data_IF_052294636158
#
_entry.id   IF_052294636158
#
_cell.length_a   1.000
_cell.length_b   1.000
_cell.length_c   1.000
_cell.angle_alpha   90.00
_cell.angle_beta   90.00
_cell.angle_gamma   90.00
#
_symmetry.space_group_name_H-M   'P 1'
#
loop_
_entity.id
_entity.type
_entity.pdbx_description
1 polymer ?
#
# COMPACT_ATOMS: atom_id res chain seq x y z
N UNK A 1 18.01 15.71 32.10
CA UNK A 1 19.18 15.43 33.32
C UNK A 1 18.98 13.94 31.72
N UNK A 2 20.28 14.09 31.07
CA UNK A 2 20.86 13.50 29.92
C UNK A 2 19.63 13.17 28.76
N UNK A 3 20.29 13.97 27.54
CA UNK A 3 20.34 13.23 25.91
C UNK A 3 20.56 12.10 25.75
N UNK A 4 19.45 11.07 24.55
CA UNK A 4 20.03 9.89 24.37
C UNK A 4 20.67 10.17 22.86
N UNK A 5 21.79 10.38 22.68
CA UNK A 5 22.04 10.98 21.17
C UNK A 5 21.87 10.00 20.37
N UNK A 6 21.36 10.11 19.01
CA UNK A 6 21.00 9.63 17.93
C UNK A 6 22.19 8.68 17.21
N UNK A 7 23.52 8.57 17.93
CA UNK A 7 24.88 7.84 17.64
C UNK A 7 24.81 6.37 17.26
N UNK A 8 23.57 5.76 18.31
CA UNK A 8 23.79 4.05 18.83
C UNK A 8 23.77 3.09 17.79
N UNK A 9 22.67 3.20 16.79
CA UNK A 9 22.48 2.25 15.73
C UNK A 9 23.33 1.95 14.25
N UNK A 10 24.61 2.33 14.51
CA UNK A 10 25.77 2.23 13.38
C UNK A 10 26.56 1.11 13.88
N UNK A 11 26.69 0.93 14.71
CA UNK A 11 27.74 0.15 15.60
C UNK A 11 27.70 -1.38 15.84
N UNK A 12 26.38 -2.18 15.27
CA UNK A 12 26.24 -3.45 15.76
C UNK A 12 25.95 -4.43 14.07
N UNK A 13 26.04 -3.91 13.20
CA UNK A 13 26.35 -4.61 12.40
C UNK A 13 28.01 -4.73 11.37
N UNK A 14 29.15 -5.01 12.59
CA UNK A 14 30.33 -5.45 12.63
C UNK A 14 30.44 -6.76 12.54
N UNK A 15 29.86 -7.81 12.81
CA UNK A 15 30.20 -8.79 12.62
C UNK A 15 29.54 -9.75 12.04
N UNK A 16 29.60 -10.11 10.73
CA UNK A 16 28.96 -10.46 9.90
C UNK A 16 29.72 -10.15 8.29
N UNK A 17 31.07 -10.89 7.95
CA UNK A 17 31.26 -10.59 6.36
C UNK A 17 30.12 -11.81 6.02
N UNK A 18 29.05 -11.54 5.51
CA UNK A 18 28.24 -12.24 4.92
C UNK A 18 29.00 -12.46 3.19
N UNK A 19 28.90 -13.81 2.50
CA UNK A 19 29.74 -13.96 1.39
C UNK A 19 29.10 -12.67 0.35
N UNK A 20 29.89 -12.36 -0.25
CA UNK A 20 29.59 -10.59 -1.11
C UNK A 20 29.26 -11.72 -2.58
N UNK A 21 29.47 -13.00 -2.49
CA UNK A 21 29.14 -13.74 -3.78
C UNK A 21 27.89 -14.13 -3.94
N UNK A 22 27.18 -14.18 -2.73
CA UNK A 22 25.59 -14.37 -2.61
C UNK A 22 24.85 -13.18 -2.45
N UNK A 23 23.47 -13.27 -3.35
CA UNK A 23 22.22 -12.43 -3.70
C UNK A 23 22.23 -12.07 -2.20
N UNK A 24 21.91 -10.94 -1.75
CA UNK A 24 21.01 -10.45 -0.77
C UNK A 24 19.34 -10.64 -1.20
N UNK A 25 18.53 -10.51 0.21
CA UNK A 25 16.90 -10.93 0.02
C UNK A 25 16.76 -8.88 -0.57
N UNK A 26 16.80 -8.63 -2.18
CA UNK A 26 16.19 -7.66 -3.01
C UNK A 26 14.91 -6.83 -2.44
N UNK A 27 14.05 -8.09 -1.76
CA UNK A 27 12.72 -7.50 -1.39
C UNK A 27 12.48 -6.33 -0.69
N UNK A 28 12.76 -7.07 0.72
CA UNK A 28 13.52 -5.89 1.78
C UNK A 28 11.74 -5.61 2.44
N UNK A 29 10.82 -6.80 2.19
CA UNK A 29 9.29 -6.28 2.35
C UNK A 29 9.33 -5.91 3.98
N UNK A 30 8.06 -4.66 4.38
CA UNK A 30 7.61 -4.64 5.76
C UNK A 30 6.21 -5.12 5.14
N UNK A 31 5.87 -6.12 5.51
CA UNK A 31 4.16 -6.19 5.20
C UNK A 31 3.11 -5.87 5.74
N UNK A 32 3.13 -5.47 6.80
CA UNK A 32 1.98 -4.94 7.90
C UNK A 32 2.68 -4.13 8.63
N UNK A 33 2.17 -3.03 9.15
CA UNK A 33 2.61 -2.00 10.15
C UNK A 33 1.59 -1.45 10.81
N UNK A 34 1.30 -1.71 12.10
CA UNK A 34 -0.03 -1.17 12.47
C UNK A 34 0.22 0.20 13.33
N UNK A 35 -0.93 1.45 13.04
CA UNK A 35 -1.01 2.85 13.57
C UNK A 35 -1.76 2.76 14.79
N UNK A 36 -1.48 3.39 15.92
CA UNK A 36 -2.22 3.88 16.83
C UNK A 36 -2.98 4.61 16.56
N UNK A 37 -4.08 5.13 17.39
CA UNK A 37 -4.98 5.95 17.37
C UNK A 37 -3.83 7.51 17.28
N UNK A 38 -2.83 7.13 18.18
CA UNK A 38 -1.94 8.19 18.97
C UNK A 38 -1.10 8.73 17.49
N UNK A 39 -0.88 7.63 16.37
CA UNK A 39 0.04 7.94 16.11
C UNK A 39 -0.29 8.92 14.71
N UNK A 40 -1.74 8.01 14.33
CA UNK A 40 -2.99 8.91 13.13
C UNK A 40 -3.34 10.42 13.72
N UNK A 41 -3.31 10.69 15.29
CA UNK A 41 -4.16 12.08 15.79
C UNK A 41 -5.10 11.93 16.17
N UNK A 42 -6.29 10.78 15.43
CA UNK A 42 -7.52 11.21 15.44
C UNK A 42 -8.36 10.66 16.73
N UNK A 43 -7.64 10.48 17.44
CA UNK A 43 -8.66 10.81 18.94
C UNK A 43 -8.79 12.55 19.49
N UNK A 44 -8.28 13.15 18.68
CA UNK A 44 -8.29 14.69 18.95
C UNK A 44 -8.93 15.12 17.97
N UNK A 45 -10.14 16.00 18.32
CA UNK A 45 -10.75 16.74 17.51
C UNK A 45 -10.88 17.69 16.31
N UNK A 46 -9.12 18.15 16.91
CA UNK A 46 -8.92 19.05 15.83
C UNK A 46 -7.77 18.63 15.28
N UNK A 47 -7.49 17.77 15.15
CA UNK A 47 -6.81 17.14 14.03
C UNK A 47 -7.95 16.07 12.52
N UNK A 48 -7.04 15.95 12.21
CA UNK A 48 -7.11 15.33 10.75
C UNK A 48 -6.16 14.27 9.95
N UNK A 49 -6.83 13.33 9.25
CA UNK A 49 -5.86 12.63 8.55
C UNK A 49 -6.17 12.57 7.00
N UNK A 50 -5.13 12.93 6.28
CA UNK A 50 -5.18 13.08 5.37
C UNK A 50 -4.84 11.67 4.20
N UNK A 51 -5.48 11.23 3.37
CA UNK A 51 -4.93 10.08 2.58
C UNK A 51 -4.94 10.51 1.29
N UNK A 52 -4.11 10.46 0.54
CA UNK A 52 -3.54 10.79 -0.98
C UNK A 52 -3.45 9.77 -1.92
N UNK A 53 -3.67 10.20 -3.03
CA UNK A 53 -3.72 8.75 -4.11
C UNK A 53 -2.21 8.74 -5.05
N UNK A 54 -2.37 7.73 -5.68
CA UNK A 54 -0.99 7.51 -6.36
C UNK A 54 -0.33 8.97 -6.59
N UNK A 55 0.60 8.91 -6.66
CA UNK A 55 1.80 9.97 -6.81
C UNK A 55 2.22 10.68 -7.69
N UNK A 56 3.19 9.32 -8.45
CA UNK A 56 3.94 9.10 -9.64
C UNK A 56 4.71 10.36 -10.47
N UNK A 57 5.48 10.95 -9.00
CA UNK A 57 6.56 11.96 -9.25
C UNK A 57 5.71 13.79 -9.29
N UNK A 58 4.51 13.80 -9.18
CA UNK A 58 3.58 14.42 -9.34
C UNK A 58 4.11 15.31 -8.24
N UNK A 59 4.90 16.12 -8.16
CA UNK A 59 5.19 16.74 -6.53
C UNK A 59 4.49 18.04 -6.89
N UNK A 60 4.03 18.93 -8.06
CA UNK A 60 3.46 20.22 -7.97
C UNK A 60 1.81 19.69 -7.84
N UNK A 61 1.52 18.78 -8.11
CA UNK A 61 0.01 18.76 -8.38
C UNK A 61 0.21 18.18 -6.35
N UNK A 62 0.77 17.56 -5.79
CA UNK A 62 0.52 17.44 -4.40
C UNK A 62 0.68 18.57 -3.70
N UNK A 63 1.47 19.56 -3.96
CA UNK A 63 1.78 20.55 -3.49
C UNK A 63 0.44 21.50 -3.55
N UNK A 64 -0.29 21.80 -4.47
CA UNK A 64 -1.33 22.16 -4.89
C UNK A 64 -2.59 21.41 -4.08
N UNK A 65 -2.66 20.42 -4.17
CA UNK A 65 -3.51 19.65 -3.11
C UNK A 65 -3.48 19.85 -1.59
N UNK A 66 -2.52 20.22 -1.31
CA UNK A 66 -1.97 20.26 0.12
C UNK A 66 -2.14 21.81 0.19
N UNK A 67 -2.22 22.64 -0.38
CA UNK A 67 -2.49 24.37 -0.70
C UNK A 67 -3.82 24.10 -0.33
N UNK A 68 -4.49 23.53 -1.12
CA UNK A 68 -6.01 23.48 -1.22
C UNK A 68 -6.84 23.17 0.01
N UNK A 69 -5.83 22.32 1.11
CA UNK A 69 -6.38 21.75 2.23
C UNK A 69 -5.91 22.60 3.12
N UNK A 70 -5.06 23.77 3.09
CA UNK A 70 -4.50 24.22 3.87
C UNK A 70 -3.48 23.49 5.07
N UNK A 71 -2.64 22.39 4.42
CA UNK A 71 -1.84 21.38 5.24
C UNK A 71 -1.09 21.95 5.79
N UNK A 72 -1.22 21.54 7.23
CA UNK A 72 -0.32 21.98 8.80
C UNK A 72 0.00 20.87 9.18
N UNK A 73 1.48 20.73 8.74
CA UNK A 73 2.39 19.29 9.47
C UNK A 73 2.33 19.63 11.13
N UNK A 74 1.76 20.45 11.93
CA UNK A 74 1.75 20.07 13.20
C UNK A 74 0.39 19.74 13.80
N UNK A 75 -0.95 19.51 12.63
CA UNK A 75 -1.73 19.43 13.62
C UNK A 75 -2.39 18.10 12.70
N UNK A 76 -1.66 18.39 11.25
CA UNK A 76 -2.32 16.92 10.19
C UNK A 76 -1.53 15.84 9.98
N UNK A 77 -2.22 14.68 9.91
CA UNK A 77 -1.23 13.84 9.52
C UNK A 77 -1.62 13.38 8.19
N UNK A 78 -0.56 13.51 7.13
CA UNK A 78 -0.62 12.58 5.66
C UNK A 78 0.15 11.71 5.78
N UNK A 79 -0.84 10.95 4.69
CA UNK A 79 -0.90 9.14 4.33
C UNK A 79 -1.01 9.24 3.24
N UNK A 80 0.14 8.21 1.90
CA UNK A 80 0.01 7.81 0.90
C UNK A 80 0.00 6.22 0.53
N UNK A 81 -1.10 6.35 -0.57
CA UNK A 81 -1.45 5.18 -0.72
C UNK A 81 -0.33 4.30 -1.63
N UNK A 82 0.90 4.79 -2.23
CA UNK A 82 1.61 4.52 -2.97
C UNK A 82 2.01 5.02 -4.11
N UNK A 83 2.66 4.23 -5.25
CA UNK A 83 3.47 4.68 -6.37
C UNK A 83 3.78 6.27 -6.02
N UNK A 84 4.72 6.67 -5.70
CA UNK A 84 5.67 7.95 -5.55
C UNK A 84 6.25 7.86 -6.41
N UNK A 85 6.83 7.36 -7.19
CA UNK A 85 7.78 7.52 -8.16
C UNK A 85 7.14 6.57 -9.34
N UNK A 86 8.06 7.27 -10.77
CA UNK A 86 7.68 6.77 -12.00
C UNK A 86 6.15 7.26 -12.55
N UNK A 87 6.47 7.51 -14.20
CA UNK A 87 5.34 7.96 -15.13
C UNK A 87 5.09 9.33 -14.92
N UNK A 88 5.48 10.19 -13.84
CA UNK A 88 6.08 12.07 -14.07
C UNK A 88 7.17 12.04 -14.26
N UNK A 89 7.66 13.13 -14.31
CA UNK A 89 9.21 13.76 -14.42
C UNK A 89 9.82 13.30 -12.92
N UNK A 90 11.74 12.80 -13.82
CA UNK A 90 12.72 12.58 -12.75
C UNK A 90 12.85 13.40 -11.70
N UNK A 91 13.21 14.59 -11.98
CA UNK A 91 13.18 15.27 -11.23
C UNK A 91 11.55 15.39 -10.06
N UNK A 92 10.85 15.54 -10.80
CA UNK A 92 9.31 15.26 -9.59
C UNK A 92 9.54 14.40 -8.70
N UNK A 93 9.91 13.19 -9.42
CA UNK A 93 10.12 11.86 -8.32
C UNK A 93 10.97 11.86 -7.15
N UNK A 94 12.08 12.70 -7.54
CA UNK A 94 12.83 13.04 -6.98
C UNK A 94 12.27 14.12 -6.02
N UNK A 95 12.14 14.71 -6.20
CA UNK A 95 11.36 16.48 -5.16
C UNK A 95 10.46 15.66 -4.32
N UNK A 96 9.90 15.02 -4.93
CA UNK A 96 8.55 14.35 -3.33
C UNK A 96 9.18 13.28 -3.27
N UNK A 97 10.03 12.58 -3.52
CA UNK A 97 10.91 12.24 -2.13
C UNK A 97 11.33 12.83 -0.98
N UNK A 98 12.49 14.05 -1.62
CA UNK A 98 12.69 14.88 -0.78
C UNK A 98 11.58 15.20 0.25
N UNK A 99 10.63 15.40 -0.22
CA UNK A 99 9.45 15.89 0.61
C UNK A 99 8.65 14.77 1.46
N UNK A 100 8.65 13.98 0.98
CA UNK A 100 8.24 12.51 2.29
C UNK A 100 9.27 12.12 3.06
N UNK A 101 10.99 11.98 2.70
CA UNK A 101 11.18 11.64 3.62
C UNK A 101 11.74 12.12 4.26
N UNK A 102 11.67 13.68 4.20
CA UNK A 102 12.18 15.04 5.35
C UNK A 102 11.24 14.74 6.50
N UNK A 103 9.88 14.78 5.59
CA UNK A 103 8.82 14.75 6.91
C UNK A 103 8.31 13.77 7.38
N UNK A 104 9.27 12.50 7.59
CA UNK A 104 8.32 10.98 7.76
C UNK A 104 7.06 10.78 7.65
N UNK A 105 6.50 11.03 6.26
CA UNK A 105 5.34 11.20 5.74
C UNK A 105 4.87 9.72 6.09
N UNK A 106 3.56 8.78 6.50
CA UNK A 106 3.31 7.62 6.25
C UNK A 106 2.42 7.54 5.19
N UNK A 107 2.77 6.26 4.60
CA UNK A 107 1.99 5.49 3.64
C UNK A 107 2.39 3.88 3.27
N UNK A 108 1.97 3.40 2.49
CA UNK A 108 2.62 2.03 1.90
C UNK A 108 3.13 2.25 0.41
N UNK A 109 4.20 0.61 0.25
CA UNK A 109 4.92 0.75 -1.10
C UNK A 109 4.03 0.31 -1.94
N UNK A 110 4.13 1.34 -3.14
CA UNK A 110 3.46 0.60 -4.76
C UNK A 110 4.38 -0.12 -5.42
N UNK A 111 3.69 -0.60 -6.62
CA UNK A 111 4.23 -1.73 -7.30
C UNK A 111 5.02 -0.90 -8.35
N UNK A 112 5.16 0.23 -8.67
CA UNK A 112 6.53 1.20 -8.86
C UNK A 112 7.45 1.56 -8.21
N UNK A 113 7.23 1.78 -6.73
CA UNK A 113 8.44 1.63 -5.49
C UNK A 113 9.33 0.75 -5.72
N UNK A 114 8.80 -0.44 -5.42
CA UNK A 114 9.16 -1.86 -5.09
C UNK A 114 10.93 -2.09 -5.93
N UNK A 115 10.49 -2.14 -7.47
CA UNK A 115 11.42 -1.67 -8.09
C UNK A 115 12.68 -1.06 -8.22
N UNK A 116 12.39 0.30 -7.31
CA UNK A 116 13.63 1.25 -6.80
C UNK A 116 14.18 0.66 -5.84
N UNK A 117 13.82 0.29 -4.64
CA UNK A 117 14.58 -0.24 -3.58
C UNK A 117 15.36 -1.89 -4.19
N UNK A 118 14.56 -2.68 -4.97
CA UNK A 118 15.38 -3.89 -5.73
C UNK A 118 16.28 -3.64 -6.25
N UNK A 119 16.37 -2.03 -7.59
CA UNK A 119 17.97 -1.90 -7.73
C UNK A 119 18.63 -1.22 -6.76
N UNK A 120 18.00 -0.29 -6.11
CA UNK A 120 19.11 -0.13 -4.90
C UNK A 120 19.95 -0.88 -4.87
N UNK A 121 19.91 -2.50 -4.00
CA UNK A 121 20.21 -2.86 -3.68
C UNK A 121 21.44 -3.58 -4.20
N UNK A 122 20.43 -3.99 -5.58
CA UNK A 122 21.27 -4.70 -6.29
C UNK A 122 22.55 -3.67 -6.70
N UNK A 123 22.61 -2.74 -7.21
CA UNK A 123 23.96 -1.81 -6.97
C UNK A 123 24.85 -2.06 -5.90
N UNK A 124 23.97 -2.25 -4.46
CA UNK A 124 25.34 -2.41 -3.56
C UNK A 124 26.09 -3.55 -3.55
N UNK A 125 24.73 -4.03 -3.96
CA UNK A 125 25.73 -5.95 -4.12
C UNK A 125 26.74 -5.80 -5.75
N UNK A 126 26.08 -5.36 -6.35
CA UNK A 126 27.28 -5.12 -7.54
C UNK A 126 28.99 -4.66 -6.93
N UNK A 127 28.45 -2.85 -6.65
CA UNK A 127 29.73 -1.97 -6.40
C UNK A 127 30.36 -2.68 -5.66
N UNK A 128 29.87 -3.91 -4.51
CA UNK A 128 30.63 -4.67 -3.50
C UNK A 128 31.80 -5.58 -3.82
N UNK A 129 31.43 -6.27 -4.84
CA UNK A 129 32.29 -6.94 -5.36
C UNK A 129 32.98 -6.50 -6.27
N UNK A 130 34.30 -7.13 -6.78
CA UNK A 130 35.59 -7.55 -6.97
C UNK A 130 35.30 -7.01 -8.68
N UNK A 131 35.70 -5.43 -9.10
CA UNK A 131 35.73 -5.44 -10.76
C UNK A 131 34.21 -4.61 -10.74
N UNK A 132 33.15 -5.13 -9.97
CA UNK A 132 31.77 -4.89 -10.07
C UNK A 132 31.47 -3.38 -10.58
N UNK A 133 32.13 -2.73 -9.72
CA UNK A 133 31.59 -1.00 -9.93
C UNK A 133 32.50 -0.22 -10.96
N UNK A 134 33.78 -0.98 -11.62
CA UNK A 134 33.86 -0.53 -12.69
C UNK A 134 33.13 -1.03 -14.43
N UNK A 135 32.93 -2.55 -13.71
CA UNK A 135 32.07 -2.77 -14.93
C UNK A 135 30.57 -2.35 -15.29
N UNK A 136 30.07 -1.10 -14.09
CA UNK A 136 28.60 -1.02 -13.59
C UNK A 136 29.16 0.70 -14.64
N UNK A 137 30.40 1.21 -14.19
CA UNK A 137 30.69 2.46 -14.46
C UNK A 137 30.81 2.34 -16.12
N UNK A 138 31.76 1.59 -16.01
CA UNK A 138 31.56 1.38 -17.80
C UNK A 138 30.31 1.18 -18.75
N UNK A 139 29.85 0.01 -18.11
CA UNK A 139 28.21 -0.32 -19.30
C UNK A 139 27.41 0.62 -19.23
N UNK A 140 27.25 1.51 -18.38
CA UNK A 140 26.70 3.01 -17.84
C UNK A 140 26.69 4.39 -18.72
N UNK A 141 28.16 4.22 -18.80
CA UNK A 141 28.88 4.95 -19.89
C UNK A 141 28.36 5.05 -21.60
N UNK A 142 29.09 3.27 -21.70
CA UNK A 142 28.54 3.42 -23.24
C UNK A 142 27.14 3.32 -23.63
N UNK A 143 25.97 2.56 -22.95
CA UNK A 143 24.67 2.67 -22.60
C UNK A 143 24.04 4.28 -23.31
N UNK A 144 24.67 5.06 -22.15
CA UNK A 144 24.42 6.44 -22.41
C UNK A 144 24.84 7.11 -23.43
N UNK A 145 26.04 6.85 -24.01
CA UNK A 145 26.85 7.34 -25.40
C UNK A 145 25.93 6.50 -26.79
N UNK A 146 25.37 5.57 -26.63
CA UNK A 146 25.19 4.74 -27.46
C UNK A 146 26.33 3.67 -27.99
N UNK A 147 27.44 3.65 -27.47
CA UNK A 147 28.68 2.91 -27.57
C UNK A 147 28.58 1.01 -27.33
N UNK A 148 27.72 0.64 -26.92
CA UNK A 148 27.61 -0.85 -26.71
C UNK A 148 27.44 -1.64 -27.89
N UNK A 149 28.78 -2.49 -27.96
CA UNK A 149 28.70 -3.11 -29.17
C UNK A 149 27.95 -4.95 -29.18
N UNK A 150 27.93 -4.78 -30.29
CA UNK A 150 26.71 -6.22 -30.52
C UNK A 150 27.18 -7.28 -29.38
N UNK A 151 28.31 -7.81 -29.01
CA UNK A 151 28.58 -8.84 -27.87
C UNK A 151 27.53 -8.64 -26.52
N UNK A 152 28.17 -7.26 -25.96
CA UNK A 152 27.60 -6.63 -24.70
C UNK A 152 25.68 -6.43 -25.16
N UNK A 153 25.27 -5.93 -26.41
CA UNK A 153 24.02 -5.80 -26.53
C UNK A 153 23.69 -7.85 -26.45
N UNK A 154 23.80 -8.37 -26.73
CA UNK A 154 23.50 -9.73 -27.03
C UNK A 154 23.81 -10.53 -25.84
N UNK A 155 25.07 -10.24 -24.87
CA UNK A 155 25.12 -10.65 -23.51
C UNK A 155 23.69 -10.32 -22.25
N UNK A 156 23.61 -8.83 -22.39
CA UNK A 156 22.86 -8.08 -21.66
C UNK A 156 21.54 -8.76 -22.38
N UNK A 157 20.79 -9.16 -23.60
CA UNK A 157 19.84 -9.61 -23.66
C UNK A 157 19.27 -11.45 -22.95
N UNK A 158 20.48 -11.78 -23.22
CA UNK A 158 20.34 -13.32 -22.96
C UNK A 158 20.51 -13.67 -21.22
N UNK A 159 21.30 -12.44 -21.21
CA UNK A 159 21.71 -12.73 -19.39
C UNK A 159 23.12 -13.10 -19.14
N UNK A 160 23.75 -12.83 -19.79
CA UNK A 160 25.18 -14.26 -19.93
C UNK A 160 26.16 -13.55 -19.78
N UNK A 161 27.49 -14.30 -18.98
CA UNK A 161 28.64 -13.63 -18.82
C UNK A 161 28.28 -12.93 -17.10
N UNK A 162 29.51 -13.03 -16.68
CA UNK A 162 29.76 -12.70 -14.98
C UNK A 162 28.89 -11.60 -14.42
N UNK A 163 28.73 -10.86 -15.12
CA UNK A 163 27.83 -9.52 -14.35
C UNK A 163 26.08 -9.48 -14.86
N UNK A 164 26.29 -9.94 -16.22
CA UNK A 164 24.67 -10.01 -16.83
C UNK A 164 23.61 -11.06 -16.02
N UNK A 165 24.76 -12.10 -16.05
CA UNK A 165 23.62 -13.22 -15.13
C UNK A 165 23.22 -12.77 -13.75
N UNK A 166 23.92 -11.78 -13.42
CA UNK A 166 23.96 -11.60 -12.12
C UNK A 166 22.26 -10.41 -11.80
N UNK A 167 22.40 -10.26 -12.81
CA UNK A 167 20.69 -9.05 -13.15
C UNK A 167 19.50 -10.37 -13.10
N UNK A 168 18.55 -9.91 -11.95
CA UNK A 168 17.33 -10.96 -12.40
C UNK A 168 16.31 -10.78 -13.40
N UNK A 169 15.96 -12.04 -13.57
CA UNK A 169 15.09 -12.02 -14.70
C UNK A 169 13.41 -11.49 -14.23
N UNK A 170 13.23 -10.87 -15.34
CA UNK A 170 12.17 -9.61 -15.89
C UNK A 170 12.83 -8.25 -15.53
N UNK A 171 13.75 -8.04 -14.50
CA UNK A 171 14.55 -6.76 -14.83
C UNK A 171 14.82 -5.87 -15.64
N UNK A 172 14.81 -4.71 -16.24
CA UNK A 172 14.81 -4.17 -17.21
C UNK A 172 16.15 -3.27 -17.06
N UNK A 173 17.35 -3.48 -16.84
CA UNK A 173 18.40 -2.82 -17.19
C UNK A 173 18.39 -0.96 -17.76
N UNK A 174 18.84 -0.73 -17.19
CA UNK A 174 18.58 1.21 -17.62
C UNK A 174 17.44 1.51 -17.94
N UNK A 175 15.90 0.91 -17.81
CA UNK A 175 15.01 1.33 -17.56
C UNK A 175 14.40 2.43 -16.50
N UNK A 176 13.07 3.27 -16.66
CA UNK A 176 13.13 4.26 -15.87
C UNK A 176 13.26 3.69 -14.07
N UNK A 177 12.61 2.94 -13.60
CA UNK A 177 13.28 2.64 -12.22
C UNK A 177 14.86 2.42 -11.77
N UNK A 178 15.49 1.57 -12.63
CA UNK A 178 17.11 1.58 -12.84
C UNK A 178 17.78 3.05 -12.77
N UNK A 179 17.05 4.05 -13.12
CA UNK A 179 17.66 5.51 -13.53
C UNK A 179 17.38 6.06 -11.79
N UNK A 180 15.88 6.09 -11.54
CA UNK A 180 15.46 6.61 -10.58
C UNK A 180 16.15 5.68 -9.17
N UNK A 181 16.70 4.87 -9.31
CA UNK A 181 17.43 3.82 -8.23
C UNK A 181 19.19 4.12 -8.42
N UNK A 182 19.33 5.61 -8.96
CA UNK A 182 20.50 6.00 -9.61
C UNK A 182 20.84 7.03 -8.88
N UNK A 183 19.63 7.64 -9.18
CA UNK A 183 19.69 9.49 -8.84
C UNK A 183 19.25 10.09 -6.85
N UNK A 184 18.17 8.30 -6.83
CA UNK A 184 17.98 8.61 -5.02
C UNK A 184 18.93 8.37 -4.09
N UNK A 185 19.05 9.80 -2.94
CA UNK A 185 19.95 9.66 -2.06
C UNK A 185 19.39 8.28 -0.92
N UNK A 186 20.86 8.06 -0.15
CA UNK A 186 20.32 7.39 0.84
C UNK A 186 19.42 7.29 1.92
N UNK A 187 18.87 8.34 2.25
CA UNK A 187 17.34 8.90 2.86
C UNK A 187 16.23 8.66 2.46
N UNK A 188 16.40 8.67 0.81
CA UNK A 188 14.94 8.27 -0.02
C UNK A 188 14.91 6.81 0.10
N UNK A 189 16.21 6.08 -0.13
CA UNK A 189 16.55 4.57 0.13
C UNK A 189 15.34 4.20 1.11
N UNK A 190 15.91 4.82 2.46
CA UNK A 190 15.80 4.46 3.74
C UNK A 190 13.75 4.60 3.73
N UNK A 191 13.34 5.74 3.27
CA UNK A 191 12.17 6.40 3.36
C UNK A 191 11.44 5.20 2.68
N UNK A 192 11.70 4.63 1.36
CA UNK A 192 11.22 3.60 0.57
C UNK A 192 11.02 2.41 1.53
N UNK A 193 12.47 1.93 1.49
CA UNK A 193 12.09 0.72 2.39
C UNK A 193 11.57 0.27 4.03
N UNK A 194 11.10 1.71 4.68
CA UNK A 194 10.81 2.05 5.81
C UNK A 194 8.91 1.63 5.26
N UNK A 195 8.40 1.50 4.42
CA UNK A 195 6.86 1.44 3.79
C UNK A 195 6.90 0.56 3.91
N UNK A 196 5.67 0.21 4.44
CA UNK A 196 5.21 -1.31 4.59
C UNK A 196 4.20 -1.44 3.69
N UNK A 197 3.67 -2.69 3.27
CA UNK A 197 2.41 -3.20 1.83
C UNK A 197 1.09 -2.81 2.53
N UNK A 198 1.04 -2.92 4.00
CA UNK A 198 0.00 -2.71 4.49
C UNK A 198 -0.19 -1.84 5.42
N UNK A 199 -0.87 -0.50 5.60
CA UNK A 199 -1.34 0.30 7.41
C UNK A 199 -3.04 -0.22 7.92
N UNK A 200 -2.44 -0.90 9.18
CA UNK A 200 -3.85 -1.46 9.41
C UNK A 200 -4.01 -0.19 10.92
N UNK A 201 -4.78 0.27 10.81
CA UNK A 201 -5.42 1.06 11.42
C UNK A 201 -7.01 0.43 12.60
N UNK A 202 -6.06 0.06 13.72
CA UNK A 202 -7.58 -0.54 13.90
C UNK A 202 -8.98 0.03 14.59
N UNK A 203 -7.89 1.67 15.49
CA UNK A 203 -8.87 2.45 16.17
C UNK A 203 -9.85 2.94 14.93
N UNK A 204 -9.90 2.95 13.74
CA UNK A 204 -10.89 2.79 12.60
C UNK A 204 -11.24 2.01 11.63
N UNK A 205 -11.13 1.03 12.18
CA UNK A 205 -10.87 -0.33 11.28
C UNK A 205 -10.67 0.18 10.44
N UNK A 206 -9.63 0.05 9.68
CA UNK A 206 -9.51 0.60 8.00
C UNK A 206 -7.89 -0.12 7.84
N UNK A 207 -7.79 -0.49 6.56
CA UNK A 207 -6.54 -0.86 6.39
C UNK A 207 -6.48 0.68 4.83
N UNK A 208 -4.93 0.66 5.01
CA UNK A 208 -4.16 1.67 3.69
C UNK A 208 -3.61 0.40 3.52
N UNK A 209 -3.83 0.38 1.56
CA UNK A 209 -2.95 -1.02 0.79
C UNK A 209 -2.48 -0.44 -0.21
N UNK A 210 -1.81 -1.19 -1.21
CA UNK A 210 -1.91 0.04 -2.60
C UNK A 210 -2.99 -0.51 -3.59
N UNK A 211 -2.75 -1.52 -3.74
CA UNK A 211 -3.75 -2.70 -4.53
C UNK A 211 -4.65 -3.27 -4.53
N UNK A 212 -4.83 -3.66 -3.08
CA UNK A 212 -6.05 -4.02 -2.62
C UNK A 212 -6.05 -5.63 -2.06
N UNK A 213 -7.38 -5.74 -0.71
CA UNK A 213 -7.26 -6.79 -0.12
C UNK A 213 -8.30 -7.83 -0.36
N UNK A 214 -8.03 -9.22 -0.27
CA UNK A 214 -9.53 -10.20 -0.46
C UNK A 214 -10.40 -10.18 0.73
N UNK A 215 -11.46 -10.32 0.87
CA UNK A 215 -12.63 -10.51 2.57
C UNK A 215 -12.37 -11.88 2.94
N UNK A 216 -11.62 -12.82 1.84
CA UNK A 216 -11.30 -14.19 1.90
C UNK A 216 -10.97 -15.10 1.03
N UNK A 217 -10.70 -16.56 0.97
CA UNK A 217 -9.41 -17.06 0.20
C UNK A 217 -10.51 -17.12 -1.23
N UNK A 218 -10.51 -16.78 -2.24
CA UNK A 218 -11.53 -17.41 -3.52
C UNK A 218 -11.38 -18.63 -4.23
N UNK A 219 -10.38 -19.52 -3.58
CA UNK A 219 -10.63 -21.05 -4.00
C UNK A 219 -11.77 -21.81 -2.88
N UNK A 220 -12.15 -20.80 -1.90
CA UNK A 220 -13.24 -21.64 -1.12
C UNK A 220 -14.74 -20.92 -1.48
N UNK A 221 -15.72 -21.62 -1.05
CA UNK A 221 -16.94 -20.64 -0.68
C UNK A 221 -16.36 -19.69 0.26
N UNK A 222 -17.71 -18.15 0.27
CA UNK A 222 -17.37 -17.31 1.15
C UNK A 222 -17.55 -17.39 2.28
N UNK A 223 -18.96 -18.48 2.53
CA UNK A 223 -19.51 -18.91 4.16
C UNK A 223 -18.66 -20.27 4.82
N UNK A 224 -17.53 -20.45 4.28
CA UNK A 224 -16.63 -21.70 4.37
C UNK A 224 -15.94 -21.37 5.69
N UNK A 225 -16.42 -22.35 6.74
CA UNK A 225 -15.74 -22.32 8.39
C UNK A 225 -14.20 -21.85 8.51
N UNK A 226 -13.39 -21.39 7.66
CA UNK A 226 -12.10 -20.86 7.42
C UNK A 226 -11.38 -19.83 7.33
N UNK A 227 -12.61 -19.01 6.88
CA UNK A 227 -12.93 -18.04 6.15
C UNK A 227 -13.14 -17.06 7.01
N UNK A 228 -11.88 -15.81 7.25
CA UNK A 228 -12.09 -15.12 8.65
C UNK A 228 -13.03 -14.77 8.94
N UNK A 229 -13.88 -14.10 8.08
CA UNK A 229 -15.06 -13.33 8.34
C UNK A 229 -16.66 -14.29 8.51
N UNK A 230 -16.13 -16.05 8.26
CA UNK A 230 -17.49 -16.82 7.90
C UNK A 230 -17.06 -17.33 9.90
N UNK A 231 -16.29 -17.02 10.38
CA UNK A 231 -16.91 -17.99 12.08
C UNK A 231 -15.54 -16.30 12.96
N UNK A 232 -15.83 -16.79 14.12
CA UNK A 232 -15.19 -15.77 15.36
C UNK A 232 -13.85 -16.02 15.36
N UNK A 233 -13.52 -15.15 15.38
CA UNK A 233 -11.47 -14.72 15.56
C UNK A 233 -11.28 -15.82 16.43
N UNK A 234 -10.22 -16.61 16.03
CA UNK A 234 -9.60 -17.75 16.79
C UNK A 234 -8.12 -17.35 17.67
N UNK A 235 -7.87 -15.63 17.43
CA UNK A 235 -6.63 -15.73 18.17
C UNK A 235 -6.57 -15.33 19.99
N UNK A 236 -7.78 -16.18 20.42
CA UNK A 236 -7.82 -16.31 21.58
C UNK A 236 -8.05 -17.46 22.27
N UNK A 237 -7.96 -18.78 21.48
CA UNK A 237 -7.92 -19.90 21.79
C UNK A 237 -7.08 -20.78 22.57
N UNK A 238 -5.84 -20.27 22.69
CA UNK A 238 -4.67 -20.94 22.68
C UNK A 238 -4.01 -20.32 23.97
N UNK A 239 -3.70 -18.90 24.31
CA UNK A 239 -2.75 -18.38 25.40
C UNK A 239 -3.44 -17.99 26.79
N UNK A 240 -4.48 -17.73 26.90
CA UNK A 240 -5.20 -17.39 28.09
C UNK A 240 -6.98 -18.00 28.32
N UNK A 241 -6.94 -18.76 29.39
CA UNK A 241 -8.14 -19.33 29.20
C UNK A 241 -8.96 -18.23 29.30
N UNK A 242 -10.11 -18.75 28.91
CA UNK A 242 -11.61 -18.58 28.49
C UNK A 242 -11.97 -16.68 28.66
N UNK A 243 -11.16 -15.80 28.14
CA UNK A 243 -11.14 -14.46 28.21
C UNK A 243 -12.30 -14.41 27.53
N UNK A 244 -13.69 -13.65 28.30
CA UNK A 244 -14.29 -12.80 27.22
C UNK A 244 -14.61 -11.78 26.70
N UNK A 245 -13.63 -11.70 25.44
CA UNK A 245 -12.87 -10.69 24.70
C UNK A 245 -14.35 -9.85 24.48
N UNK A 246 -13.52 -8.47 24.96
CA UNK A 246 -14.78 -7.26 23.87
C UNK A 246 -15.48 -7.22 22.64
N UNK A 247 -15.95 -6.67 22.33
CA UNK A 247 -16.86 -6.67 20.49
C UNK A 247 -15.28 -5.83 19.85
N UNK A 248 -14.44 -5.19 20.17
CA UNK A 248 -13.39 -4.19 20.15
C UNK A 248 -12.31 -4.85 19.56
N UNK A 249 -11.74 -5.83 20.87
CA UNK A 249 -10.85 -6.82 20.42
C UNK A 249 -11.09 -7.99 19.82
N UNK A 250 -11.99 -8.49 19.55
CA UNK A 250 -12.70 -9.08 18.84
C UNK A 250 -12.70 -9.19 16.96
N UNK A 251 -12.72 -7.68 17.01
CA UNK A 251 -12.99 -7.14 15.69
C UNK A 251 -11.31 -6.64 15.94
N UNK A 252 -10.63 -6.58 15.94
CA UNK A 252 -9.12 -6.43 15.83
C UNK A 252 -8.80 -7.50 15.58
N UNK A 253 -9.06 -9.01 16.48
CA UNK A 253 -8.58 -10.21 16.05
C UNK A 253 -9.09 -10.78 14.64
N UNK A 254 -10.26 -10.58 14.53
CA UNK A 254 -11.08 -10.65 12.57
C UNK A 254 -10.23 -10.12 11.81
N UNK A 255 -9.55 -8.28 12.12
CA UNK A 255 -8.83 -8.02 11.23
C UNK A 255 -7.33 -8.00 11.06
N UNK A 256 -6.96 -9.08 11.98
CA UNK A 256 -5.53 -9.67 11.92
C UNK A 256 -5.64 -10.88 11.16
N UNK A 257 -6.71 -11.74 11.68
CA UNK A 257 -6.95 -12.90 10.63
C UNK A 257 -7.35 -12.42 9.27
N UNK A 258 -7.81 -11.41 8.63
CA UNK A 258 -8.00 -11.27 7.23
C UNK A 258 -6.57 -11.02 6.58
N UNK A 259 -5.62 -10.22 7.65
CA UNK A 259 -4.24 -9.98 6.92
C UNK A 259 -3.57 -11.72 6.52
N UNK A 260 -3.72 -12.31 7.66
CA UNK A 260 -3.06 -13.45 8.14
C UNK A 260 -3.36 -15.13 7.41
N UNK A 261 -4.77 -14.87 7.23
CA UNK A 261 -5.10 -16.49 7.06
C UNK A 261 -5.82 -16.30 5.63
N UNK A 262 -5.64 -15.18 5.12
CA UNK A 262 -6.29 -15.13 3.17
C UNK A 262 -4.93 -15.32 2.56
N UNK A 263 -4.41 -16.46 2.22
CA UNK A 263 -2.91 -16.13 1.48
C UNK A 263 -2.83 -15.58 0.65
N UNK A 264 -3.94 -15.04 -0.17
CA UNK A 264 -3.45 -13.69 -1.10
C UNK A 264 -3.05 -12.18 -0.16
N UNK A 265 -3.73 -12.11 0.83
CA UNK A 265 -3.38 -10.95 1.40
C UNK A 265 -1.75 -10.93 2.09
N UNK A 266 -1.37 -12.13 1.93
CA UNK A 266 0.05 -12.18 2.93
C UNK A 266 1.10 -12.08 1.67
N UNK A 267 0.82 -12.21 0.59
CA UNK A 267 1.49 -12.22 -0.69
C UNK A 267 2.03 -10.90 -1.08
N UNK A 268 2.95 -10.28 -1.36
CA UNK A 268 3.51 -9.07 -1.17
C UNK A 268 2.84 -8.80 -3.25
N UNK A 269 3.00 -9.70 -4.17
CA UNK A 269 2.39 -8.86 -5.04
C UNK A 269 0.85 -8.95 -5.06
N UNK A 270 0.70 -9.76 -4.54
CA UNK A 270 -0.80 -9.64 -4.99
C UNK A 270 -1.20 -7.76 -4.01
N UNK A 271 -0.65 -7.87 -2.60
CA UNK A 271 -1.46 -6.86 -2.06
C UNK A 271 -0.67 -5.24 -2.62
N UNK A 272 0.16 -5.47 -4.02
CA UNK A 272 0.61 -3.66 -4.46
C UNK A 272 -0.09 -4.38 -5.84
N UNK A 273 -0.67 -4.74 -6.81
CA UNK A 273 -0.95 -5.44 -7.61
C UNK A 273 -2.31 -5.88 -8.31
N UNK A 274 -3.12 -6.36 -7.34
CA UNK A 274 -4.37 -6.88 -7.38
C UNK A 274 -5.45 -6.23 -7.91
N UNK A 275 -5.99 -6.25 -9.26
CA UNK A 275 -7.21 -5.54 -9.91
C UNK A 275 -8.68 -6.42 -9.62
N UNK A 276 -8.43 -7.38 -9.88
CA UNK A 276 -9.56 -8.52 -9.97
C UNK A 276 -8.79 -10.03 -9.81
N UNK A 277 -9.96 -10.53 -9.39
CA UNK A 277 -9.99 -12.21 -9.32
C UNK A 277 -10.96 -12.77 -10.44
N UNK A 278 -10.30 -13.96 -11.12
CA UNK A 278 -11.43 -14.78 -12.20
C UNK A 278 -11.99 -15.92 -11.65
N UNK A 279 -13.02 -16.24 -12.44
CA UNK A 279 -13.94 -17.52 -11.85
C UNK A 279 -13.46 -18.57 -11.01
N UNK A 280 -11.89 -19.05 -11.47
CA UNK A 280 -11.45 -19.39 -10.84
C UNK A 280 -10.56 -19.58 -9.93
N UNK A 281 -11.10 -18.29 -9.48
CA UNK A 281 -10.05 -17.60 -8.29
C UNK A 281 -8.40 -17.19 -8.61
N UNK A 282 -8.46 -17.34 -9.28
CA UNK A 282 -7.11 -16.89 -9.52
C UNK A 282 -6.79 -15.18 -9.99
N UNK A 283 -6.14 -14.17 -9.16
CA UNK A 283 -5.58 -12.77 -8.93
C UNK A 283 -5.08 -12.43 -10.27
N UNK A 284 -5.79 -11.45 -10.66
CA UNK A 284 -4.90 -10.55 -11.77
C UNK A 284 -5.02 -9.40 -11.44
N UNK A 285 -4.20 -8.93 -12.25
CA UNK A 285 -3.81 -7.52 -12.50
C UNK A 285 -4.40 -6.80 -13.86
N UNK A 286 -5.45 -7.80 -14.70
CA UNK A 286 -6.07 -6.81 -15.97
C UNK A 286 -7.29 -6.70 -15.22
N UNK A 287 -7.68 -5.51 -14.98
CA UNK A 287 -9.16 -4.68 -15.49
C UNK A 287 -10.03 -5.22 -15.62
N UNK A 288 -10.05 -5.43 -17.08
CA UNK A 288 -11.22 -6.48 -17.64
C UNK A 288 -11.41 -8.13 -17.79
N UNK A 289 -10.62 -8.50 -16.45
CA UNK A 289 -10.67 -10.04 -16.44
C UNK A 289 -10.82 -10.35 -15.65
N UNK A 290 -11.98 -10.54 -15.00
CA UNK A 290 -12.99 -11.46 -13.68
C UNK A 290 -13.83 -10.52 -13.05
N UNK A 291 -13.81 -10.52 -11.52
CA UNK A 291 -14.64 -9.52 -10.65
C UNK A 291 -13.37 -8.77 -10.08
N UNK A 292 -13.60 -7.49 -10.08
CA UNK A 292 -12.94 -6.50 -9.23
C UNK A 292 -12.77 -6.59 -8.02
N UNK A 293 -11.61 -6.74 -7.16
CA UNK A 293 -11.40 -7.26 -6.15
C UNK A 293 -12.63 -6.37 -5.03
N UNK A 294 -12.40 -4.98 -5.06
CA UNK A 294 -13.42 -4.59 -4.22
C UNK A 294 -15.11 -4.72 -4.58
N UNK A 295 -15.50 -5.15 -5.88
CA UNK A 295 -16.82 -5.83 -5.51
C UNK A 295 -16.90 -6.91 -5.04
N UNK A 296 -15.87 -7.77 -4.67
CA UNK A 296 -16.07 -9.01 -3.95
C UNK A 296 -15.96 -8.64 -1.98
N UNK A 297 -15.04 -6.88 -1.81
CA UNK A 297 -15.09 -6.75 -0.50
C UNK A 297 -16.21 -6.59 -0.20
N UNK A 298 -16.75 -5.67 -0.84
CA UNK A 298 -18.17 -4.56 -0.45
C UNK A 298 -19.29 -5.49 -0.41
N UNK A 299 -19.20 -7.01 -1.50
CA UNK A 299 -20.55 -8.10 -1.16
C UNK A 299 -20.15 -8.63 0.03
N UNK A 300 -19.10 -8.85 0.25
CA UNK A 300 -18.47 -9.75 1.89
C UNK A 300 -19.11 -9.44 2.82
N UNK A 301 -18.45 -7.63 3.29
CA UNK A 301 -18.82 -7.13 4.35
C UNK A 301 -19.94 -6.74 4.39
N UNK A 302 -20.73 -6.09 3.51
CA UNK A 302 -22.11 -5.93 3.92
C UNK A 302 -22.96 -7.14 4.69
N UNK A 303 -22.37 -8.31 4.60
CA UNK A 303 -23.18 -9.78 5.12
C UNK A 303 -22.62 -9.60 6.61
N UNK A 304 -21.77 -8.64 7.12
CA UNK A 304 -21.78 -8.60 8.41
C UNK A 304 -22.43 -8.48 9.59
N UNK A 305 -22.78 -9.16 10.64
CA UNK A 305 -24.06 -8.67 11.29
C UNK A 305 -23.73 -9.04 12.71
N UNK A 306 -22.78 -8.47 12.92
CA UNK A 306 -21.52 -8.44 14.56
C UNK A 306 -21.57 -9.89 14.63
N UNK A 307 -20.87 -9.94 16.41
CA UNK A 307 -20.19 -11.26 16.49
C UNK A 307 -21.09 -12.28 17.57
N UNK A 308 -22.44 -11.37 18.05
CA UNK A 308 -23.56 -12.35 18.87
C UNK A 308 -24.51 -13.10 17.88
N UNK A 309 -23.64 -14.57 17.65
CA UNK A 309 -24.23 -15.83 17.49
C UNK A 309 -25.63 -16.27 17.59
N UNK A 310 -25.44 -16.19 19.02
CA UNK A 310 -26.90 -16.57 19.71
C UNK A 310 -28.42 -15.67 19.25
N UNK A 311 -28.44 -14.39 18.79
CA UNK A 311 -29.43 -13.97 18.40
C UNK A 311 -29.86 -14.65 17.23
N UNK A 312 -28.98 -15.25 16.41
CA UNK A 312 -28.86 -15.79 15.02
C UNK A 312 -30.22 -16.63 14.79
N UNK A 313 -30.59 -17.49 16.03
CA UNK A 313 -31.74 -18.51 16.16
C UNK A 313 -32.74 -18.01 14.97
N UNK A 314 -32.99 -17.82 14.35
CA UNK A 314 -34.11 -17.31 13.14
C UNK A 314 -33.89 -16.25 12.04
N UNK A 315 -32.60 -15.65 12.14
CA UNK A 315 -31.84 -14.90 10.78
C UNK A 315 -31.72 -15.58 9.46
N UNK A 316 -31.85 -14.70 8.52
CA UNK A 316 -31.71 -15.37 7.19
C UNK A 316 -30.27 -15.62 6.71
N UNK A 317 -30.24 -16.99 6.65
CA UNK A 317 -28.86 -17.23 6.00
C UNK A 317 -28.03 -17.20 5.38
N UNK A 318 -28.10 -15.55 4.83
CA UNK A 318 -27.02 -15.18 4.07
C UNK A 318 -26.13 -13.88 4.97
N UNK A 319 -26.50 -14.18 6.54
CA UNK A 319 -25.53 -13.25 7.43
C UNK A 319 -24.27 -13.87 8.10
N UNK A 320 -22.94 -12.97 8.60
CA UNK A 320 -21.97 -13.47 8.29
C UNK A 320 -21.36 -12.88 10.18
N UNK A 321 -20.78 -13.89 10.94
CA UNK A 321 -20.52 -13.53 12.46
C UNK A 321 -18.99 -12.50 12.69
N UNK A 322 -19.17 -11.24 11.90
CA UNK A 322 -18.43 -10.55 11.52
C UNK A 322 -18.51 -8.96 11.97
N UNK A 323 -17.31 -7.69 11.72
CA UNK A 323 -18.18 -6.44 11.65
C UNK A 323 -17.01 -6.67 10.15
N UNK A 324 -17.61 -4.89 10.05
CA UNK A 324 -17.33 -4.80 8.60
C UNK A 324 -15.66 -3.96 8.65
N UNK A 325 -15.01 -3.38 8.08
CA UNK A 325 -13.63 -3.24 7.80
C UNK A 325 -13.44 -2.01 6.42
N UNK A 326 -12.50 -1.00 6.67
CA UNK A 326 -12.89 -0.27 5.49
C UNK A 326 -11.56 -0.54 4.70
N UNK A 327 -11.17 -0.63 3.64
CA UNK A 327 -9.83 -0.76 2.90
C UNK A 327 -9.63 0.73 1.56
N UNK A 328 -8.98 1.57 2.28
CA UNK A 328 -8.22 2.63 1.36
C UNK A 328 -6.95 2.31 0.56
N UNK A 329 -7.04 2.75 -0.45
CA UNK A 329 -6.19 2.08 -1.82
C UNK A 329 -6.12 2.96 -3.14
N UNK A 330 -5.23 2.54 -3.99
CA UNK A 330 -4.32 3.04 -5.14
C UNK A 330 -4.51 2.38 -6.34
N UNK A 331 -4.08 2.15 -7.32
CA UNK A 331 -3.18 1.47 -8.35
C UNK A 331 -3.87 1.39 -9.76
N UNK A 332 -5.19 1.44 -9.19
CA UNK A 332 -6.17 1.11 -10.55
C UNK A 332 -6.94 2.62 -11.22
N UNK A 333 -6.11 3.59 -11.63
CA UNK A 333 -6.17 4.58 -12.99
C UNK A 333 -6.99 4.42 -13.84
N UNK A 334 -7.22 3.30 -14.37
CA UNK A 334 -8.18 3.28 -15.28
C UNK A 334 -9.48 2.98 -14.75
N UNK A 335 -9.71 2.75 -13.25
CA UNK A 335 -10.85 2.98 -13.29
C UNK A 335 -11.87 4.80 -12.51
N UNK A 336 -10.47 5.20 -11.87
CA UNK A 336 -10.79 6.67 -11.69
C UNK A 336 -10.82 6.28 -10.35
N UNK A 337 -11.59 7.61 -9.32
CA UNK A 337 -11.91 7.62 -8.10
C UNK A 337 -13.10 6.70 -7.87
N UNK A 338 -13.03 5.05 -7.44
CA UNK A 338 -13.65 4.77 -7.04
C UNK A 338 -13.84 4.10 -5.56
N UNK A 339 -15.28 4.73 -5.13
CA UNK A 339 -15.66 4.93 -3.96
C UNK A 339 -16.92 3.91 -3.81
N UNK A 340 -17.16 3.15 -2.46
CA UNK A 340 -17.92 2.57 -1.94
C UNK A 340 -17.76 2.48 -0.90
N UNK A 341 -19.24 1.79 0.10
CA UNK A 341 -19.46 2.21 1.66
C UNK A 341 -18.23 1.77 2.04
N UNK A 342 -17.16 0.59 2.16
CA UNK A 342 -16.51 -0.35 2.53
C UNK A 342 -15.04 -0.14 2.13
N UNK A 343 -14.80 0.45 0.52
CA UNK A 343 -13.51 0.56 -0.02
C UNK A 343 -13.75 2.14 -0.74
N UNK A 344 -12.23 2.55 -0.67
CA UNK A 344 -12.17 3.48 -0.80
C UNK A 344 -10.84 3.94 -1.92
N UNK A 345 -11.30 4.20 -3.43
CA UNK A 345 -10.14 4.07 -4.47
C UNK A 345 -9.70 6.12 -4.96
N UNK A 346 -8.08 6.16 -4.71
CA UNK A 346 -8.00 7.33 -4.60
C UNK A 346 -7.36 7.28 -5.79
N UNK A 347 -7.08 6.38 -6.73
CA UNK A 347 -5.97 6.70 -7.95
C UNK A 347 -7.39 7.32 -8.85
N UNK A 348 -6.79 8.56 -8.97
CA UNK A 348 -8.07 9.42 -10.04
C UNK A 348 -6.89 9.45 -11.26
N UNK A 349 -5.63 8.96 -11.61
CA UNK A 349 -4.87 8.94 -12.59
C UNK A 349 -4.40 10.05 -12.33
N UNK A 350 -3.77 11.48 -11.56
CA UNK A 350 -2.90 12.65 -11.64
C UNK A 350 -2.30 12.18 -12.53
N UNK A 351 -1.19 11.45 -12.82
CA UNK A 351 0.23 10.71 -14.05
C UNK A 351 -0.36 10.80 -15.70
N UNK A 352 -1.74 10.82 -15.71
CA UNK A 352 -2.57 10.46 -17.00
C UNK A 352 -3.53 12.20 -17.37
N UNK A 353 -2.89 13.37 -16.54
CA UNK A 353 -3.34 14.74 -16.65
C UNK A 353 -4.28 14.58 -15.86
N UNK A 354 -4.90 14.09 -14.79
CA UNK A 354 -6.36 13.66 -14.45
C UNK A 354 -6.67 14.37 -13.23
N UNK A 355 -6.65 14.04 -12.03
CA UNK A 355 -6.55 14.73 -10.78
C UNK A 355 -6.18 13.74 -9.99
N UNK A 356 -5.36 14.76 -8.68
CA UNK A 356 -4.92 14.28 -7.94
C UNK A 356 -5.94 14.33 -6.13
N UNK A 357 -6.55 13.24 -6.20
CA UNK A 357 -7.60 13.06 -4.83
C UNK A 357 -6.95 12.55 -3.00
N UNK A 358 -7.76 13.17 -2.21
CA UNK A 358 -6.84 13.13 -1.04
C UNK A 358 -8.41 12.59 -0.45
N UNK A 359 -8.56 11.84 0.43
CA UNK A 359 -9.93 11.56 1.17
C UNK A 359 -9.30 12.08 2.95
N UNK A 360 -10.00 13.15 3.37
CA UNK A 360 -10.11 13.42 4.61
C UNK A 360 -10.83 12.94 5.39
N UNK A 361 -10.20 12.73 6.67
CA UNK A 361 -10.72 12.15 7.92
C UNK A 361 -10.68 13.22 9.19
N UNK A 362 -11.90 14.11 9.65
CA UNK A 362 -11.31 14.26 10.80
C UNK A 362 -11.69 13.73 12.03
N UNK A 363 -11.10 14.52 13.54
CA UNK A 363 -11.48 13.79 14.26
C UNK A 363 -13.24 14.43 15.59
N UNK A 364 -13.17 15.42 14.76
CA UNK A 364 -14.83 16.19 15.35
C UNK A 364 -15.55 15.33 15.00
N UNK A 365 -15.62 14.75 13.23
CA UNK A 365 -16.78 13.80 12.56
C UNK A 365 -16.52 12.40 13.24
N UNK A 366 -15.45 11.49 13.72
CA UNK A 366 -15.56 10.85 13.94
C UNK A 366 -15.60 10.81 15.45
N UNK A 367 -15.29 11.50 16.47
CA UNK A 367 -15.97 11.86 17.88
C UNK A 367 -16.83 12.24 17.93
N UNK A 368 -18.10 12.93 16.84
CA UNK A 368 -19.45 12.75 16.91
C UNK A 368 -20.26 11.42 16.42
N UNK A 369 -19.54 10.55 15.54
CA UNK A 369 -20.00 9.09 15.41
C UNK A 369 -19.55 8.60 16.73
N UNK A 370 -18.65 8.63 17.80
CA UNK A 370 -18.82 7.90 18.97
C UNK A 370 -19.45 8.16 19.79
N UNK A 371 -19.90 9.65 19.62
CA UNK A 371 -20.62 10.17 20.91
C UNK A 371 -21.95 9.90 20.76
N UNK A 372 -22.86 9.71 19.28
CA UNK A 372 -24.20 9.26 18.91
C UNK A 372 -23.94 7.64 19.37
N UNK A 373 -23.01 6.71 19.46
CA UNK A 373 -22.83 5.68 20.04
C UNK A 373 -22.59 5.47 21.47
N UNK A 374 -21.96 6.26 21.94
CA UNK A 374 -22.13 6.84 23.79
C UNK A 374 -23.00 7.07 24.46
N UNK A 375 -24.51 7.44 24.16
CA UNK A 375 -25.33 7.57 24.44
C UNK A 375 -25.97 5.68 24.42
N UNK A 376 -25.62 4.49 24.01
CA UNK A 376 -25.71 3.35 24.29
C UNK A 376 -24.81 2.76 25.43
N UNK A 377 -23.58 3.02 25.78
CA UNK A 377 -22.91 2.57 27.11
C UNK A 377 -22.30 3.73 27.71
N UNK A 378 -22.55 3.60 29.31
CA UNK A 378 -21.54 4.25 29.88
C UNK A 378 -20.35 3.12 30.51
N UNK A 379 -19.07 3.56 30.23
CA UNK A 379 -18.07 2.48 30.51
C UNK A 379 -16.48 3.10 30.48
N UNK A 380 -16.02 3.60 31.49
CA UNK A 380 -14.76 4.45 31.09
C UNK A 380 -13.92 3.24 31.06
N UNK A 381 -12.66 3.06 30.28
CA UNK A 381 -11.12 2.93 30.73
C UNK A 381 -10.41 2.68 29.87
N UNK A 382 -8.88 3.26 29.20
CA UNK A 382 -8.08 3.14 28.97
C UNK A 382 -7.08 1.56 28.52
N UNK A 383 -6.36 1.28 27.44
CA UNK A 383 -5.93 0.10 27.82
C UNK A 383 -4.56 0.25 26.45
N UNK A 384 -3.45 1.06 26.72
CA UNK A 384 -1.65 0.65 26.34
C UNK A 384 -1.72 -1.18 26.79
N UNK A 385 -1.83 -1.99 25.54
CA UNK A 385 -1.50 -3.07 25.54
C UNK A 385 -1.58 -3.48 24.44
N UNK A 386 -1.24 -3.90 23.14
CA UNK A 386 -1.28 -4.25 22.59
C UNK A 386 0.00 -4.05 21.18
N UNK A 387 1.63 -3.98 21.93
CA UNK A 387 2.77 -3.94 21.62
C UNK A 387 2.72 -5.20 20.60
N UNK A 388 2.75 -5.53 19.89
CA UNK A 388 2.97 -6.84 18.85
C UNK A 388 4.47 -6.17 18.17
N UNK A 389 5.49 -7.41 18.71
CA UNK A 389 6.67 -7.27 18.40
C UNK A 389 6.44 -8.33 17.09
N UNK A 390 7.44 -8.08 16.22
CA UNK A 390 7.47 -8.30 14.67
C UNK A 390 8.25 -9.87 14.86
N UNK A 391 7.63 -10.59 14.90
CA UNK A 391 8.13 -12.09 14.62
C UNK A 391 7.87 -12.54 13.24
N UNK A 392 9.40 -12.68 12.58
CA UNK A 392 9.70 -13.43 10.84
C UNK A 392 8.99 -14.65 10.49
N UNK A 393 7.39 -14.22 9.92
CA UNK A 393 6.60 -15.15 9.36
C UNK A 393 7.44 -15.78 7.82
N UNK A 394 7.52 -16.83 7.59
CA UNK A 394 7.92 -17.30 6.28
C UNK A 394 6.81 -17.01 5.36
N UNK A 395 7.03 -16.41 4.70
CA UNK A 395 6.27 -16.13 2.94
C UNK A 395 6.52 -17.15 2.20
N UNK A 396 5.16 -17.67 1.85
CA UNK A 396 4.62 -18.76 1.29
C UNK A 396 4.47 -18.28 -0.28
N UNK A 397 5.33 -18.48 -1.71
CA UNK A 397 5.50 -17.66 -2.55
C UNK A 397 4.23 -18.63 -3.09
N UNK A 398 3.04 -18.01 -3.53
CA UNK A 398 2.25 -18.48 -4.48
C UNK A 398 3.20 -19.20 -5.29
N UNK A 399 3.11 -20.38 -6.11
CA UNK A 399 4.03 -20.36 -7.42
C UNK A 399 3.51 -19.88 -8.60
N UNK A 400 4.69 -18.88 -9.28
CA UNK A 400 4.42 -18.13 -10.24
C UNK A 400 3.96 -19.57 -11.25
N UNK A 401 2.86 -19.46 -11.94
CA UNK A 401 2.35 -20.22 -12.84
C UNK A 401 2.86 -19.48 -14.20
N UNK A 402 3.97 -20.16 -15.03
CA UNK A 402 4.57 -20.41 -16.16
C UNK A 402 3.56 -19.94 -17.51
N UNK A 403 2.23 -19.58 -17.04
CA UNK A 403 1.61 -19.17 -18.53
C UNK A 403 0.99 -17.39 -18.89
N UNK A 404 2.02 -16.77 -18.28
CA UNK A 404 2.30 -15.31 -19.08
C UNK A 404 3.50 -15.19 -19.52
N UNK A 405 3.23 -16.02 -21.04
CA UNK A 405 3.80 -15.43 -21.77
C UNK A 405 3.90 -13.63 -22.18
N UNK A 406 5.09 -13.10 -22.10
CA UNK A 406 5.46 -12.11 -21.90
C UNK A 406 4.88 -11.32 -23.18
N UNK A 407 3.49 -11.04 -23.25
CA UNK A 407 3.14 -9.72 -24.12
C UNK A 407 3.93 -8.61 -23.62
N UNK A 408 5.44 -8.33 -23.22
CA UNK A 408 6.28 -6.84 -23.49
C UNK A 408 5.60 -5.66 -24.19
N UNK A 409 4.31 -5.63 -24.23
CA UNK A 409 4.27 -3.87 -24.85
C UNK A 409 3.94 -3.52 -23.71
N UNK A 410 4.24 -2.23 -23.69
CA UNK A 410 5.06 -1.27 -22.31
C UNK A 410 3.81 -1.79 -21.29
N UNK A 411 4.45 -1.59 -20.32
CA UNK A 411 3.58 -1.48 -18.42
C UNK A 411 2.86 -0.15 -18.42
N UNK A 412 2.19 0.32 -20.15
CA UNK A 412 1.79 1.95 -20.02
C UNK A 412 -0.08 1.33 -20.66
N UNK A 413 -0.28 0.26 -20.94
CA UNK A 413 -1.55 0.08 -20.99
C UNK A 413 -2.44 0.29 -20.25
N UNK A 414 -2.44 1.03 -19.63
CA UNK A 414 -3.92 1.67 -19.46
C UNK A 414 -4.59 1.79 -20.53
N UNK A 415 -5.02 1.00 -21.10
CA UNK A 415 -6.44 1.27 -22.64
C UNK A 415 -7.42 2.53 -21.46
N UNK A 416 -7.03 3.41 -22.21
CA UNK A 416 -7.89 4.66 -21.35
C UNK A 416 -8.66 5.13 -22.81
N UNK A 417 -10.23 4.37 -22.19
CA UNK A 417 -11.15 4.67 -23.42
C UNK A 417 -11.48 6.36 -23.36
N UNK A 418 -11.30 6.83 -24.43
CA UNK A 418 -11.65 8.21 -24.47
C UNK A 418 -12.94 8.47 -24.24
N UNK A 419 -12.49 9.51 -23.00
CA UNK A 419 -13.55 10.24 -21.86
C UNK A 419 -13.65 11.06 -22.37
N UNK A 420 -15.25 11.64 -23.00
CA UNK A 420 -15.69 13.05 -22.97
C UNK A 420 -15.39 13.82 -21.78
N UNK A 421 -14.69 14.76 -22.12
CA UNK A 421 -14.47 15.79 -21.12
C UNK A 421 -15.75 16.64 -21.48
N UNK A 422 -16.38 16.52 -20.36
CA UNK A 422 -17.40 17.46 -19.82
C UNK A 422 -16.60 18.65 -19.25
N UNK A 423 -16.15 19.76 -19.99
CA UNK A 423 -15.67 20.87 -19.32
C UNK A 423 -16.75 21.76 -18.49
N UNK A 424 -16.53 21.23 -17.37
CA UNK A 424 -17.04 22.32 -16.16
C UNK A 424 -16.17 23.47 -16.10
N UNK A 425 -16.25 24.47 -17.15
CA UNK A 425 -16.07 25.69 -16.77
C UNK A 425 -15.92 26.33 -15.09
N UNK A 426 -14.55 27.24 -15.70
CA UNK A 426 -14.64 28.26 -14.40
C UNK A 426 -15.52 28.42 -13.35
N UNK A 427 -15.10 27.98 -11.84
CA UNK A 427 -15.88 27.91 -11.08
C UNK A 427 -15.14 27.89 -10.11
N UNK A 428 -15.19 28.38 -8.60
CA UNK A 428 -14.15 28.22 -7.23
C UNK A 428 -14.16 26.80 -6.75
N UNK A 429 -13.21 26.29 -5.75
CA UNK A 429 -13.55 25.19 -5.67
C UNK A 429 -14.59 24.46 -5.08
N UNK A 430 -15.31 23.46 -5.74
CA UNK A 430 -16.25 22.87 -5.04
C UNK A 430 -16.37 22.23 -3.71
N UNK A 431 -17.00 22.33 -3.32
CA UNK A 431 -17.30 21.56 -1.41
C UNK A 431 -17.12 20.41 -1.75
N UNK A 432 -16.07 19.66 -0.99
CA UNK A 432 -15.54 18.27 -0.53
C UNK A 432 -16.72 17.53 -0.87
N UNK A 433 -16.87 16.49 -1.86
CA UNK A 433 -18.35 15.29 -1.62
C UNK A 433 -17.50 14.55 -0.03
N UNK A 434 -18.54 14.99 0.55
CA UNK A 434 -18.96 13.94 1.80
C UNK A 434 -19.35 12.39 1.49
N UNK A 435 -18.52 11.50 2.27
CA UNK A 435 -19.00 10.19 2.17
C UNK A 435 -18.83 9.26 3.37
N UNK A 436 -19.66 8.57 3.12
CA UNK A 436 -19.76 7.53 4.29
C UNK A 436 -18.17 6.92 4.64
N UNK A 437 -17.99 6.67 5.78
CA UNK A 437 -16.45 6.13 6.28
C UNK A 437 -16.61 5.66 7.77
N UNK A 438 -16.16 4.23 7.75
CA UNK A 438 -16.33 3.80 8.64
C UNK A 438 -17.39 3.26 9.02
N UNK A 439 -17.59 3.16 10.47
CA UNK A 439 -18.90 2.21 10.97
C UNK A 439 -20.14 3.77 10.89
N UNK A 440 -19.99 4.77 10.88
CA UNK A 440 -21.16 5.92 11.36
C UNK A 440 -20.08 7.01 11.57
N UNK A 441 -18.76 7.25 10.66
CA UNK A 441 -17.81 8.32 10.36
C UNK A 441 -18.48 9.20 9.02
N UNK A 442 -17.68 10.13 8.82
CA UNK A 442 -17.54 10.88 7.51
C UNK A 442 -16.26 11.21 7.04
N UNK A 443 -16.25 10.89 5.51
CA UNK A 443 -15.03 11.11 5.05
C UNK A 443 -15.03 12.26 4.35
N UNK A 444 -14.57 13.26 3.48
CA UNK A 444 -14.45 14.26 2.62
C UNK A 444 -13.12 14.15 1.35
N UNK A 445 -13.49 14.26 0.47
CA UNK A 445 -12.72 13.98 -0.68
C UNK A 445 -12.65 15.41 -1.74
N UNK A 446 -11.31 15.66 -1.53
CA UNK A 446 -10.60 16.66 -2.25
C UNK A 446 -9.66 16.65 -3.86
N UNK A 447 -9.82 16.94 -4.51
CA UNK A 447 -9.09 16.56 -5.35
C UNK A 447 -8.62 18.01 -6.55
N UNK A 448 -7.45 18.44 -6.86
CA UNK A 448 -7.23 19.30 -7.62
C UNK A 448 -6.84 19.09 -9.01
N UNK A 449 -6.63 19.87 -10.12
CA UNK A 449 -6.33 18.89 -11.10
C UNK A 449 -4.85 18.68 -11.65
N UNK A 450 -4.20 17.66 -12.08
CA UNK A 450 -3.40 17.49 -12.24
C UNK A 450 -2.53 18.19 -13.26
N UNK A 451 -0.89 18.73 -13.04
CA UNK A 451 -0.43 19.10 -14.02
C UNK A 451 0.21 18.06 -15.34
N UNK A 452 0.21 18.50 -16.57
CA UNK A 452 0.67 17.36 -17.55
C UNK A 452 2.21 17.57 -17.61
N UNK A 453 2.40 16.39 -18.03
CA UNK A 453 3.88 16.09 -18.18
C UNK A 453 5.24 16.72 -18.91
#
# INVERSE_FOLDING_TARGET
MEEASVGGWVEREREGQGDVERAPDFNRYIHTRTLSEQDIGLGDPDRRVILVGDLHGMNESLHDLLTSLSYNPSADTLIHVGDLVQKGPMSGSVALLDFLASKRIYGVRGNHDQPVVQWRLWFNWIEAQKGGKEWLRDIERKHRRGELNAEEKRAMKKRKGKWWSKVPKGWKMFGVHYRIAREISDEHYDYLVSLPLVLHIPSQHMYVVHGGLLPYNPKRPMDHPKQPLAHLPSLTSRHVGSVNMDEEEMRVAQEVELLTKVPQNTDPWVVMNVRSVTDSGKITRKSKKGTPWTKLWNKTVKKCAGFDVTARKGKKRDELPCMPSTVVYGHTASRGLDVHRWSVGLDSGCAHGRRLTALVLSGAELASSLQASSLAVDGNLTSDALAVQGDDYPIQHLEDDEDDEQDNRDEDDDDDPDWDDEEENGKKPKDATKIPFGDDGIGRLYSVKCHTK
#
